data_IF_719568581187
#
_entry.id   IF_719568581187
#
_cell.length_a   1.000
_cell.length_b   1.000
_cell.length_c   1.000
_cell.angle_alpha   90.00
_cell.angle_beta   90.00
_cell.angle_gamma   90.00
#
_symmetry.space_group_name_H-M   'P 1'
#
loop_
_entity.id
_entity.type
_entity.pdbx_description
1 polymer ?
#
# COMPACT_ATOMS: atom_id res chain seq x y z
N UNK A 1 8.14 -6.04 -8.55
CA UNK A 1 8.60 -6.85 -7.29
C UNK A 1 9.01 -7.88 -7.05
N UNK A 2 9.49 -8.33 -8.86
CA UNK A 2 10.52 -9.93 -8.53
C UNK A 2 12.18 -9.08 -8.24
N UNK A 3 12.62 -8.21 -8.27
CA UNK A 3 13.65 -7.38 -7.97
C UNK A 3 13.93 -7.65 -6.42
N UNK A 4 12.82 -7.54 -5.74
CA UNK A 4 12.90 -7.80 -4.37
C UNK A 4 13.15 -9.59 -4.16
N UNK A 5 13.40 -10.08 -4.94
CA UNK A 5 13.31 -11.60 -4.37
C UNK A 5 14.70 -11.76 -4.93
N UNK A 6 16.07 -11.42 -4.94
CA UNK A 6 17.32 -11.48 -4.75
C UNK A 6 17.61 -11.79 -3.44
N UNK A 7 18.72 -12.85 -3.40
CA UNK A 7 19.75 -12.23 -2.40
C UNK A 7 19.77 -10.71 -1.42
N UNK A 8 19.47 -11.05 -0.09
CA UNK A 8 19.81 -9.94 0.61
C UNK A 8 21.34 -9.40 0.83
N UNK A 9 21.95 -10.17 0.08
CA UNK A 9 23.32 -9.08 -0.03
C UNK A 9 23.82 -8.70 -1.34
N UNK A 10 23.06 -8.52 -1.92
CA UNK A 10 23.06 -8.16 -3.77
C UNK A 10 22.63 -6.15 -2.92
N UNK A 11 23.30 -5.23 -3.08
CA UNK A 11 22.89 -3.77 -2.53
C UNK A 11 21.91 -3.77 -3.78
N UNK A 12 20.81 -2.71 -3.31
CA UNK A 12 19.74 -2.39 -4.47
C UNK A 12 18.90 -0.77 -3.40
N UNK A 13 19.01 -0.20 -3.69
CA UNK A 13 17.37 0.85 -3.11
C UNK A 13 16.46 0.28 -2.69
N UNK A 14 16.19 -0.94 -3.18
CA UNK A 14 14.72 -1.56 -2.57
C UNK A 14 15.40 -2.82 -2.14
N UNK A 15 15.01 -2.62 -0.80
CA UNK A 15 15.87 -4.00 -0.08
C UNK A 15 15.00 -5.27 -0.13
N UNK A 16 15.72 -6.69 -0.02
CA UNK A 16 14.85 -7.49 -0.46
C UNK A 16 13.98 -8.05 0.37
N UNK A 17 12.97 -9.12 0.15
CA UNK A 17 12.01 -9.50 1.09
C UNK A 17 12.54 -10.11 2.27
N UNK A 18 12.26 -10.07 2.91
CA UNK A 18 12.50 -10.90 4.34
C UNK A 18 12.03 -12.31 4.74
N UNK A 19 12.55 -13.48 4.75
CA UNK A 19 12.33 -15.43 5.12
C UNK A 19 11.45 -14.92 6.53
N UNK A 20 10.02 -15.40 6.18
CA UNK A 20 8.75 -15.34 7.28
C UNK A 20 8.48 -14.04 8.00
N UNK A 21 8.58 -13.08 7.07
CA UNK A 21 7.85 -11.65 7.32
C UNK A 21 6.35 -11.85 5.88
N UNK A 22 5.59 -10.90 6.38
CA UNK A 22 4.55 -10.31 4.98
C UNK A 22 5.38 -9.69 4.24
N UNK A 23 5.17 -9.75 2.97
CA UNK A 23 5.14 -9.15 1.55
C UNK A 23 5.08 -7.99 1.21
N UNK A 24 5.90 -6.92 1.35
CA UNK A 24 5.61 -5.41 1.30
C UNK A 24 5.08 -5.23 0.04
N UNK A 25 3.99 -4.84 -0.89
CA UNK A 25 3.54 -4.53 -2.14
C UNK A 25 2.67 -3.00 -1.56
N UNK A 26 2.55 -2.31 -3.18
CA UNK A 26 1.55 -1.38 -3.28
C UNK A 26 0.02 -1.91 -3.41
N UNK A 27 -0.74 -1.49 -2.58
CA UNK A 27 -2.18 -1.77 -2.67
C UNK A 27 -3.16 -1.25 -1.86
N UNK A 28 -4.30 -1.26 -2.23
CA UNK A 28 -5.30 -0.08 -1.81
C UNK A 28 -6.43 -1.23 -0.27
N UNK A 29 -6.00 0.14 0.60
CA UNK A 29 -6.90 -0.38 1.74
C UNK A 29 -7.80 0.52 2.91
N UNK A 30 -8.75 0.25 3.25
CA UNK A 30 -9.27 1.04 3.99
C UNK A 30 -8.64 1.68 5.54
N UNK A 31 -8.65 2.90 5.71
CA UNK A 31 -8.20 3.33 7.04
C UNK A 31 -9.51 2.95 8.29
N UNK A 32 -9.33 1.93 8.93
CA UNK A 32 -9.91 1.58 9.83
C UNK A 32 -10.16 2.03 11.71
N UNK A 33 -8.75 2.90 11.60
CA UNK A 33 -8.23 3.56 12.57
C UNK A 33 -6.86 4.64 12.21
N UNK A 34 -6.63 5.65 12.82
CA UNK A 34 -5.90 6.39 12.70
C UNK A 34 -5.88 7.29 14.17
N UNK A 35 -4.28 7.54 13.93
CA UNK A 35 -3.59 9.22 15.02
C UNK A 35 -3.21 10.05 14.11
N UNK A 36 -3.75 9.82 12.58
CA UNK A 36 -3.03 10.98 11.95
C UNK A 36 -3.95 11.51 10.95
N UNK A 37 -4.30 13.10 10.86
CA UNK A 37 -5.64 13.71 10.42
C UNK A 37 -5.45 13.72 9.19
N UNK A 38 -4.56 13.53 8.61
CA UNK A 38 -4.29 13.55 7.12
C UNK A 38 -4.76 12.09 6.37
N UNK A 39 -5.00 10.82 7.29
CA UNK A 39 -5.88 10.12 7.26
C UNK A 39 -6.69 9.83 7.50
N UNK A 40 -8.04 10.49 7.58
CA UNK A 40 -9.44 9.70 8.52
C UNK A 40 -10.13 8.65 8.17
N UNK A 41 -10.31 8.15 9.23
CA UNK A 41 -10.91 6.99 9.12
C UNK A 41 -12.50 6.70 8.01
N UNK A 42 -12.30 5.41 7.39
CA UNK A 42 -13.10 5.08 6.22
C UNK A 42 -12.25 5.71 5.25
N UNK A 43 -11.23 6.18 4.38
CA UNK A 43 -10.80 6.40 4.28
C UNK A 43 -10.37 5.57 2.98
N UNK A 44 -10.42 5.80 1.71
CA UNK A 44 -9.78 4.63 1.24
C UNK A 44 -8.45 5.53 0.48
N UNK A 45 -7.45 4.50 0.84
CA UNK A 45 -5.68 4.74 0.46
C UNK A 45 -5.30 3.97 -0.51
N UNK A 46 -4.24 4.74 -1.02
CA UNK A 46 -3.31 3.74 -1.92
C UNK A 46 -1.70 3.96 -1.16
N UNK A 47 -1.34 2.94 -0.95
CA UNK A 47 -0.18 3.11 -0.13
C UNK A 47 1.10 1.59 -0.54
N UNK A 48 1.92 1.57 0.01
CA UNK A 48 2.82 0.41 0.44
C UNK A 48 2.21 -0.25 1.88
N UNK A 49 1.58 -1.57 1.66
CA UNK A 49 1.24 -2.07 2.53
C UNK A 49 1.72 -3.55 2.74
N UNK A 50 1.40 -4.54 3.55
CA UNK A 50 1.95 -6.21 3.54
C UNK A 50 0.81 -6.75 3.12
N UNK A 51 1.04 -7.64 2.27
CA UNK A 51 0.19 -8.50 2.34
C UNK A 51 -0.33 -9.77 3.26
N UNK A 52 -1.48 -8.83 3.98
CA UNK A 52 -1.69 -9.44 5.06
C UNK A 52 -3.21 -8.85 5.19
N UNK A 53 -4.05 -8.99 5.94
CA UNK A 53 -5.65 -8.42 5.97
C UNK A 53 -5.67 -6.92 6.64
N UNK A 54 -4.52 -6.69 8.00
CA UNK A 54 -4.43 -5.47 8.53
C UNK A 54 -2.82 -4.67 8.87
N UNK A 55 -2.65 -3.99 8.57
CA UNK A 55 -1.27 -3.24 8.48
C UNK A 55 -1.17 -1.94 9.53
N UNK A 56 -0.45 -1.79 10.27
CA UNK A 56 -0.09 -0.44 10.82
C UNK A 56 1.02 0.57 10.28
N UNK A 57 0.13 1.55 9.46
CA UNK A 57 1.51 2.25 8.38
C UNK A 57 1.91 3.91 9.27
N UNK A 58 3.05 3.59 9.33
CA UNK A 58 3.70 5.06 9.42
C UNK A 58 2.88 6.48 8.75
N UNK A 59 3.16 7.56 8.56
CA UNK A 59 3.20 8.30 7.99
C UNK A 59 3.71 8.56 6.91
N UNK A 60 3.98 7.98 5.26
CA UNK A 60 4.65 7.45 4.20
C UNK A 60 4.55 9.03 3.16
N UNK A 61 5.63 9.35 2.52
CA UNK A 61 4.73 10.56 1.72
C UNK A 61 4.59 9.56 0.35
N UNK A 62 4.48 8.52 0.13
CA UNK A 62 3.77 7.80 -1.19
C UNK A 62 2.46 7.12 -0.67
N UNK A 63 1.83 7.34 0.86
CA UNK A 63 0.52 7.15 1.12
C UNK A 63 -0.53 8.48 0.11
N UNK A 64 -1.44 7.85 -0.61
CA UNK A 64 -2.67 9.00 -1.04
C UNK A 64 -3.95 8.40 -0.48
N UNK A 65 -4.80 9.68 -0.36
CA UNK A 65 -5.67 9.14 -0.52
C UNK A 65 -6.43 8.95 -1.90
N UNK A 66 -7.21 8.60 -2.41
CA UNK A 66 -8.00 8.25 -3.08
C UNK A 66 -9.43 8.92 -3.19
N UNK A 67 -9.66 9.93 -3.72
CA UNK A 67 -10.94 10.27 -3.46
C UNK A 67 -12.26 9.85 -4.89
N UNK A 68 -13.01 9.88 -3.67
CA UNK A 68 -14.16 9.43 -4.35
C UNK A 68 -14.29 7.64 -4.73
N UNK A 69 -13.49 7.31 -4.18
CA UNK A 69 -13.33 5.34 -4.24
C UNK A 69 -14.21 4.47 -4.34
N UNK A 70 -15.39 4.90 -3.43
CA UNK A 70 -16.88 4.56 -3.40
C UNK A 70 -17.67 5.50 -4.17
N UNK A 71 -17.86 6.37 -4.83
CA UNK A 71 -18.57 7.36 -5.41
C UNK A 71 -19.02 6.86 -6.67
N UNK A 72 -17.59 6.04 -6.94
CA UNK A 72 -17.50 5.93 -8.78
C UNK A 72 -17.99 4.27 -9.30
N UNK A 73 -18.46 3.78 -8.31
CA UNK A 73 -18.99 2.11 -8.25
C UNK A 73 -18.17 1.12 -9.40
N UNK A 74 -16.67 1.90 -8.69
CA UNK A 74 -15.47 0.84 -9.73
C UNK A 74 -14.99 -0.46 -8.64
N UNK A 75 -14.66 -1.48 -9.11
CA UNK A 75 -13.91 -2.37 -8.27
C UNK A 75 -12.87 -1.70 -7.61
N UNK A 76 -12.70 -1.48 -6.24
CA UNK A 76 -11.21 -0.76 -5.84
C UNK A 76 -9.93 -1.58 -5.69
N UNK A 77 -9.90 -2.98 -6.77
CA UNK A 77 -8.82 -3.49 -7.82
C UNK A 77 -8.16 -2.06 -8.87
N UNK A 78 -9.22 -1.86 -9.42
CA UNK A 78 -8.94 -1.09 -10.38
C UNK A 78 -8.08 0.19 -10.18
N UNK A 79 -8.30 0.62 -9.00
CA UNK A 79 -6.61 1.35 -8.37
C UNK A 79 -5.70 1.06 -8.11
N UNK A 80 -5.37 -0.29 -8.00
CA UNK A 80 -4.21 -0.59 -8.34
C UNK A 80 -3.48 -0.97 -10.03
N UNK A 81 -4.63 -1.49 -10.67
CA UNK A 81 -4.58 -1.61 -12.35
C UNK A 81 -4.26 -0.21 -13.07
N UNK A 82 -5.56 -0.18 -13.72
CA UNK A 82 -5.80 0.65 -14.70
C UNK A 82 -5.98 2.16 -14.35
N UNK A 83 -6.52 2.21 -13.44
CA UNK A 83 -6.32 3.80 -12.61
C UNK A 83 -5.54 3.94 -11.14
N UNK A 84 -4.26 3.24 -11.61
CA UNK A 84 -3.09 3.61 -10.28
C UNK A 84 -3.06 4.25 -11.06
N UNK A 85 -1.31 4.42 -9.89
CA UNK A 85 -0.19 5.47 -10.34
C UNK A 85 0.05 4.97 -12.33
N UNK A 86 0.34 6.33 -12.79
CA UNK A 86 1.27 6.15 -13.98
C UNK A 86 3.05 6.13 -13.70
#
# INVERSE_FOLDING_TARGET
>A
MRGKMRSPEKKSYSPAFEIGKPLDARGVAEVIESKNPKYPKGSIIHAFVGWEEYTVLPDLPTTRIIPGARETNLPLSSYIGVLGMP
#
